data_IF_651189714092
#
_entry.id   IF_651189714092
#
_cell.length_a   1.000
_cell.length_b   1.000
_cell.length_c   1.000
_cell.angle_alpha   90.00
_cell.angle_beta   90.00
_cell.angle_gamma   90.00
#
_symmetry.space_group_name_H-M   'P 1'
#
loop_
_entity.id
_entity.type
_entity.pdbx_description
1 polymer ?
#
# COMPACT_ATOMS: atom_id res chain seq x y z
N UNK A 1 -0.89 -19.40 -1.01
CA UNK A 1 0.12 -18.65 -1.62
C UNK A 1 -0.83 -17.97 -2.24
N UNK A 2 -0.49 -16.91 -2.26
CA UNK A 2 -1.71 -15.56 -2.97
C UNK A 2 -1.34 -15.00 -3.72
N UNK A 3 -1.65 -15.25 -5.21
CA UNK A 3 -0.90 -14.74 -6.13
C UNK A 3 -1.99 -13.68 -6.55
N UNK A 4 -1.05 -13.03 -7.61
CA UNK A 4 -2.02 -11.42 -7.89
C UNK A 4 -3.20 -12.15 -8.98
N UNK A 5 -3.98 -11.52 -7.99
CA UNK A 5 -5.66 -11.26 -9.07
C UNK A 5 -5.61 -9.99 -9.84
N UNK A 6 -5.79 -9.75 -10.67
CA UNK A 6 -6.10 -8.45 -11.33
C UNK A 6 -5.78 -6.86 -10.65
N UNK A 7 -4.83 -6.47 -11.30
CA UNK A 7 -4.36 -5.04 -10.44
C UNK A 7 -4.37 -4.89 -8.92
N UNK A 8 -4.58 -5.92 -8.25
CA UNK A 8 -4.55 -5.73 -7.00
C UNK A 8 -3.57 -6.47 -6.21
N UNK A 9 -2.38 -5.74 -5.84
CA UNK A 9 -1.80 -6.42 -4.73
C UNK A 9 -2.28 -6.47 -3.20
N UNK A 10 -2.58 -7.56 -3.05
CA UNK A 10 -3.49 -8.18 -1.42
C UNK A 10 -1.80 -7.81 -0.73
N UNK A 11 -1.95 -6.89 0.22
CA UNK A 11 -1.06 -6.66 1.17
C UNK A 11 -1.60 -7.07 2.51
N UNK A 12 -1.04 -7.81 3.44
CA UNK A 12 -1.51 -7.80 4.65
C UNK A 12 -0.78 -7.61 5.79
N UNK A 13 -1.44 -6.22 6.17
CA UNK A 13 -0.74 -5.47 7.25
C UNK A 13 -1.43 -5.67 8.59
N UNK A 14 -0.59 -6.33 9.10
CA UNK A 14 -0.61 -6.77 10.77
C UNK A 14 -0.58 -5.20 11.74
N UNK A 15 -1.54 -4.67 11.73
CA UNK A 15 -1.40 -3.20 12.33
C UNK A 15 -3.22 -3.53 13.30
N UNK A 16 -3.12 -2.90 14.44
CA UNK A 16 -4.40 -3.14 15.58
C UNK A 16 -5.11 -1.84 14.41
N UNK A 17 -6.68 -2.03 14.38
CA UNK A 17 -7.16 -1.02 14.10
C UNK A 17 -8.05 0.19 15.09
N UNK A 18 -6.41 1.13 15.53
CA UNK A 18 -6.88 2.48 15.82
C UNK A 18 -7.42 3.14 14.66
N UNK A 19 -8.28 3.73 14.56
CA UNK A 19 -9.04 4.31 13.13
C UNK A 19 -7.76 5.40 13.72
N UNK A 20 -7.38 6.08 12.01
CA UNK A 20 -6.19 6.96 11.70
C UNK A 20 -5.05 6.01 11.50
N UNK A 21 -4.37 5.42 12.84
CA UNK A 21 -2.95 5.34 13.00
C UNK A 21 -2.12 4.09 12.25
N UNK A 22 -3.65 3.29 12.16
CA UNK A 22 -3.41 2.21 11.29
C UNK A 22 -2.68 2.34 9.44
N UNK A 23 -3.90 3.48 9.00
CA UNK A 23 -4.02 3.78 8.01
C UNK A 23 -2.37 5.27 7.70
N UNK A 24 -2.04 5.74 8.65
CA UNK A 24 -0.83 6.30 8.44
C UNK A 24 0.42 5.41 8.28
N UNK A 25 0.60 4.35 9.46
CA UNK A 25 1.66 3.53 9.36
C UNK A 25 1.48 2.59 8.03
N UNK A 26 -0.04 2.24 7.12
CA UNK A 26 0.39 1.81 6.17
C UNK A 26 1.10 2.63 5.19
N UNK A 27 0.67 3.90 4.86
CA UNK A 27 1.28 4.63 3.84
C UNK A 27 2.55 5.13 4.68
N UNK A 28 3.09 5.09 5.64
CA UNK A 28 4.31 5.26 5.84
C UNK A 28 5.24 4.05 5.36
N UNK A 29 4.85 3.10 5.66
CA UNK A 29 5.75 1.60 5.28
C UNK A 29 5.39 1.83 3.65
N UNK A 30 4.61 2.27 2.78
CA UNK A 30 4.63 1.77 1.65
C UNK A 30 5.36 3.28 1.02
N UNK A 31 5.92 4.12 1.47
CA UNK A 31 6.38 5.36 0.97
C UNK A 31 7.96 4.76 1.41
N UNK A 32 8.11 4.21 2.24
CA UNK A 32 9.92 3.76 2.27
C UNK A 32 9.92 2.56 1.45
N UNK A 33 8.75 1.78 1.42
CA UNK A 33 9.14 0.57 0.40
C UNK A 33 9.05 1.09 -1.00
N UNK A 34 8.53 2.12 -1.59
CA UNK A 34 8.30 2.57 -2.67
C UNK A 34 9.00 3.84 -3.01
N UNK A 35 10.19 3.49 -2.01
CA UNK A 35 10.85 5.03 -2.13
C UNK A 35 9.62 6.34 -2.71
N UNK A 36 8.84 6.86 -2.07
CA UNK A 36 8.14 8.05 -2.84
C UNK A 36 8.12 8.85 -1.38
N UNK A 37 7.77 9.91 -1.97
CA UNK A 37 7.40 10.61 -0.79
C UNK A 37 5.51 10.44 -0.31
N UNK A 38 5.41 10.92 1.17
CA UNK A 38 4.07 10.48 1.73
C UNK A 38 2.82 11.15 0.76
N UNK A 39 3.39 12.94 0.02
CA UNK A 39 1.84 13.27 -0.77
C UNK A 39 1.93 12.52 -1.79
N UNK A 40 3.14 11.77 -2.35
CA UNK A 40 2.37 11.10 -3.78
C UNK A 40 1.73 9.81 -3.50
N UNK A 41 1.40 9.04 -2.04
CA UNK A 41 0.34 8.58 -1.07
C UNK A 41 -0.81 8.95 -1.10
N UNK A 42 -1.87 8.30 -1.46
CA UNK A 42 -3.31 8.82 -1.46
C UNK A 42 -4.18 7.46 -0.63
N UNK A 43 -4.73 7.28 0.36
CA UNK A 43 -5.78 6.04 0.26
C UNK A 43 -7.64 6.36 -0.29
N UNK A 44 -7.50 6.02 -1.45
CA UNK A 44 -8.74 6.39 -2.24
C UNK A 44 -9.89 5.28 -1.75
N UNK A 45 -9.61 4.25 -0.94
CA UNK A 45 -10.36 3.68 -0.49
C UNK A 45 -10.25 2.58 0.76
N UNK A 46 -11.42 1.83 1.21
CA UNK A 46 -11.23 0.83 2.14
C UNK A 46 -10.81 1.39 3.65
N UNK A 47 -10.62 3.11 4.33
CA UNK A 47 -10.31 3.31 5.37
C UNK A 47 -10.56 2.81 6.69
N UNK A 48 -11.88 2.19 6.79
CA UNK A 48 -12.65 1.56 7.74
C UNK A 48 -12.51 -0.07 7.37
N UNK A 49 -12.51 -0.62 6.58
CA UNK A 49 -12.24 -2.24 5.88
C UNK A 49 -10.86 -3.05 5.70
N UNK A 50 -10.61 -4.43 6.04
CA UNK A 50 -9.71 -4.51 5.43
C UNK A 50 -8.60 -4.61 4.40
N UNK A 51 -9.17 -4.43 3.71
CA UNK A 51 -8.78 -4.09 1.91
C UNK A 51 -8.48 -2.64 1.58
N UNK A 52 -7.72 -2.21 1.25
CA UNK A 52 -6.93 -0.46 1.26
C UNK A 52 -6.59 -0.63 -0.10
N UNK A 53 -7.27 0.48 -0.76
CA UNK A 53 -6.82 0.91 -2.55
C UNK A 53 -5.98 2.01 -1.88
N UNK A 54 -4.65 2.50 -2.46
CA UNK A 54 -3.65 3.35 -2.41
C UNK A 54 -3.31 3.63 -3.73
N UNK A 55 -3.71 4.93 -4.34
CA UNK A 55 -2.97 5.43 -5.21
C UNK A 55 -1.39 6.18 -4.82
N UNK A 56 -0.75 5.77 -5.58
CA UNK A 56 0.80 5.93 -6.00
C UNK A 56 1.10 6.81 -7.15
N UNK A 57 1.67 8.17 -7.01
CA UNK A 57 1.70 9.23 -7.88
C UNK A 57 3.34 9.28 -8.45
N UNK A 58 3.70 9.30 -9.12
CA UNK A 58 4.62 9.16 -9.87
C UNK A 58 6.13 8.27 -10.20
N UNK A 59 5.03 7.07 -9.86
CA UNK A 59 5.94 5.45 -10.29
C UNK A 59 5.48 5.00 -11.50
N UNK A 60 5.86 4.13 -12.10
CA UNK A 60 5.28 3.11 -13.06
C UNK A 60 5.07 2.36 -12.04
N UNK A 61 3.30 1.37 -12.74
CA UNK A 61 2.99 0.39 -12.13
C UNK A 61 3.94 -1.06 -12.37
N UNK A 62 4.97 -0.67 -12.94
CA UNK A 62 6.09 -2.08 -13.38
C UNK A 62 6.79 -2.18 -11.83
N UNK A 63 7.23 -1.08 -12.24
CA UNK A 63 8.44 -0.43 -10.42
C UNK A 63 7.66 -0.71 -9.58
N UNK A 64 6.30 -0.09 -9.52
CA UNK A 64 5.57 -0.45 -7.90
C UNK A 64 5.65 -2.29 -7.23
N UNK A 65 5.28 -3.01 -8.84
CA UNK A 65 5.26 -4.36 -8.77
C UNK A 65 6.42 -4.92 -8.25
N UNK A 66 7.53 -4.59 -8.55
CA UNK A 66 8.65 -4.68 -8.57
C UNK A 66 9.17 -4.52 -6.77
N UNK A 67 9.25 -3.61 -6.41
CA UNK A 67 9.16 -2.84 -4.87
C UNK A 67 8.57 -3.67 -4.17
N UNK A 68 7.53 -3.88 -4.64
CA UNK A 68 6.31 -4.68 -3.88
C UNK A 68 6.95 -6.46 -3.50
N UNK A 69 7.14 -6.74 -4.63
CA UNK A 69 7.45 -8.32 -4.30
C UNK A 69 8.73 -8.72 -4.04
N UNK A 70 9.55 -7.80 -3.87
CA UNK A 70 11.23 -7.87 -2.97
C UNK A 70 10.76 -7.73 -1.50
N UNK A 71 9.37 -7.11 -1.37
CA UNK A 71 9.07 -6.99 0.54
C UNK A 71 8.77 -8.47 0.89
N UNK A 72 9.54 -8.86 1.44
CA UNK A 72 9.37 -10.18 2.35
C UNK A 72 8.62 -10.60 3.34
#
# INVERSE_FOLDING_TARGET
MGGLHGDALRVRVAARPLEGAANRELLRLLARVLGVRPGDLELEAGARGREKRVRVRGLPAETILERLAAVR
#
